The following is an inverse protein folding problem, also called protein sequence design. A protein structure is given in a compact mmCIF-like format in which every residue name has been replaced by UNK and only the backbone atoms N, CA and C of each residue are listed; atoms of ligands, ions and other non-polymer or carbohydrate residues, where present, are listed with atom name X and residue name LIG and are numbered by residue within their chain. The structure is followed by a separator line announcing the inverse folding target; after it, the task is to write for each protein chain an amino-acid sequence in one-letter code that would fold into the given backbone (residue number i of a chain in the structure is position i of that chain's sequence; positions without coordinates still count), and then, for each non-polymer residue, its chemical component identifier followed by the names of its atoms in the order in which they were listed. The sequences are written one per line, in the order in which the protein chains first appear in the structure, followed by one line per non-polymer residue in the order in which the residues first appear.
data_IF_632989755653
#
_entry.id   IF_632989755653
#
_cell.length_a   1.000
_cell.length_b   1.000
_cell.length_c   1.000
_cell.angle_alpha   90.00
_cell.angle_beta   90.00
_cell.angle_gamma   90.00
#
_symmetry.space_group_name_H-M   'P 1'
#
loop_
_entity.id
_entity.type
_entity.pdbx_description
1 polymer ?
#
# COMPACT_ATOMS: atom_id res chain seq x y z
N UNK A 1 12.58 0.35 5.23
CA UNK A 1 11.84 1.52 6.14
C UNK A 1 10.82 1.34 7.88
N UNK A 2 9.92 0.05 7.63
CA UNK A 2 9.31 -0.26 8.58
C UNK A 2 10.38 -0.48 10.04
N UNK A 3 11.72 -0.84 9.75
CA UNK A 3 12.97 -0.87 10.69
C UNK A 3 13.03 0.19 11.12
N UNK A 4 13.02 1.58 11.03
CA UNK A 4 13.19 2.66 10.85
C UNK A 4 12.48 3.75 11.50
N UNK A 5 11.13 3.19 11.46
CA UNK A 5 9.82 3.61 12.30
C UNK A 5 9.86 3.05 13.86
N UNK A 6 9.65 4.02 14.28
CA UNK A 6 9.01 3.60 15.88
C UNK A 6 7.50 3.13 15.48
N UNK A 7 7.26 2.04 16.36
CA UNK A 7 6.25 1.34 16.50
C UNK A 7 5.73 0.51 15.20
N UNK A 8 6.40 0.77 14.12
CA UNK A 8 6.02 -0.20 12.79
C UNK A 8 5.81 -1.97 12.90
N UNK A 9 5.42 -2.50 12.98
CA UNK A 9 5.27 -3.64 13.26
C UNK A 9 4.56 -4.62 11.78
N UNK A 10 4.00 -4.17 10.90
CA UNK A 10 3.33 -4.49 9.60
C UNK A 10 3.97 -3.53 8.25
N UNK A 11 4.41 -4.28 6.98
CA UNK A 11 4.37 -3.04 6.11
C UNK A 11 3.81 -3.66 4.69
N UNK A 12 3.16 -2.75 4.17
CA UNK A 12 2.71 -3.17 2.78
C UNK A 12 3.39 -2.91 1.68
N UNK A 13 4.39 -2.98 0.71
CA UNK A 13 4.72 -2.21 -0.32
C UNK A 13 3.89 -3.28 -1.38
N UNK A 14 3.20 -1.58 -2.24
CA UNK A 14 2.38 -1.99 -3.35
C UNK A 14 2.65 -1.24 -4.51
N UNK A 15 2.13 -1.07 -5.68
CA UNK A 15 2.11 -0.11 -6.76
C UNK A 15 0.53 0.29 -6.82
N UNK A 16 0.51 1.69 -6.59
CA UNK A 16 -0.70 2.25 -6.90
C UNK A 16 -1.28 2.89 -8.03
N UNK A 17 -1.50 2.03 -9.08
CA UNK A 17 -1.84 2.20 -10.39
C UNK A 17 -2.85 3.61 -9.93
N UNK A 18 -2.30 4.63 -11.71
CA UNK A 18 -3.03 5.60 -11.42
C UNK A 18 -3.31 6.66 -10.53
N UNK A 19 -2.93 6.39 -9.18
CA UNK A 19 -3.14 6.99 -7.79
C UNK A 19 -1.68 8.03 -8.18
N UNK A 20 -1.06 9.05 -6.99
CA UNK A 20 0.08 9.67 -6.82
C UNK A 20 0.36 9.85 -8.14
N UNK A 21 -0.22 10.55 -9.49
CA UNK A 21 -0.19 11.15 -10.86
C UNK A 21 0.88 10.24 -11.20
N UNK A 22 0.43 8.95 -11.05
CA UNK A 22 1.12 7.58 -11.96
C UNK A 22 2.21 7.32 -11.98
N UNK A 23 2.99 7.58 -10.43
CA UNK A 23 4.34 7.11 -9.65
C UNK A 23 4.37 5.65 -10.27
N UNK A 24 5.61 5.21 -10.91
CA UNK A 24 5.65 4.19 -11.07
C UNK A 24 7.02 3.58 -9.68
N UNK A 25 6.87 4.05 -9.08
CA UNK A 25 7.40 3.92 -7.56
C UNK A 25 6.53 3.16 -6.69
N UNK A 26 7.01 2.32 -6.19
CA UNK A 26 6.12 1.22 -5.07
C UNK A 26 5.70 2.46 -4.25
N UNK A 27 4.57 2.04 -3.81
CA UNK A 27 4.05 2.87 -2.28
C UNK A 27 4.57 1.66 -1.38
N UNK A 28 4.13 2.52 0.02
CA UNK A 28 4.47 1.71 1.06
C UNK A 28 3.26 2.44 2.47
N UNK A 29 2.62 1.61 2.92
CA UNK A 29 2.30 1.31 3.95
C UNK A 29 2.41 0.73 5.19
N UNK A 30 2.59 1.32 6.52
CA UNK A 30 3.06 1.48 7.55
C UNK A 30 2.11 1.17 8.65
N UNK A 31 1.70 -0.41 9.84
CA UNK A 31 0.85 -0.33 10.57
C UNK A 31 1.41 -0.63 12.00
N UNK A 32 0.85 -0.57 12.94
CA UNK A 32 1.49 -0.60 14.11
C UNK A 32 1.45 -2.30 14.89
N UNK A 33 0.79 -3.47 14.32
CA UNK A 33 -0.08 -5.00 14.21
C UNK A 33 0.36 -5.31 12.70
N UNK A 34 0.34 -6.39 12.80
CA UNK A 34 0.43 -7.65 11.68
C UNK A 34 -1.28 -7.83 11.01
N UNK A 35 -1.16 -7.86 9.67
CA UNK A 35 -2.17 -8.13 8.88
C UNK A 35 -1.83 -9.34 8.08
N UNK A 36 -3.11 -10.31 8.22
CA UNK A 36 -3.34 -11.20 7.11
C UNK A 36 -3.73 -11.27 5.48
N UNK A 37 -4.26 -11.85 5.05
CA UNK A 37 -5.06 -12.04 3.94
C UNK A 37 -6.40 -11.64 3.88
N UNK A 38 -6.84 -11.94 5.14
CA UNK A 38 -8.01 -11.78 5.81
C UNK A 38 -8.81 -9.82 5.69
N UNK A 39 -7.51 -9.12 5.99
CA UNK A 39 -7.30 -7.76 5.72
C UNK A 39 -7.11 -7.15 4.87
N UNK A 40 -6.95 -7.90 3.63
CA UNK A 40 -6.61 -7.52 2.10
C UNK A 40 -8.17 -6.89 1.30
N UNK A 41 -8.30 -5.63 1.47
CA UNK A 41 -9.07 -4.92 0.77
C UNK A 41 -8.19 -4.25 -0.31
N UNK A 42 -8.89 -4.00 -1.83
CA UNK A 42 -8.47 -2.95 -2.19
C UNK A 42 -9.02 -1.95 -2.56
N UNK A 43 -8.76 -0.81 -1.72
CA UNK A 43 -9.00 0.43 -0.94
C UNK A 43 -8.61 1.44 -2.46
N UNK A 44 -8.78 0.94 -3.87
CA UNK A 44 -8.67 1.62 -4.86
C UNK A 44 -10.12 2.07 -5.37
N UNK A 45 -10.15 2.69 -6.83
CA UNK A 45 -11.49 2.91 -6.90
C UNK A 45 -11.77 4.77 -7.13
N UNK A 46 -10.73 5.08 -6.77
CA UNK A 46 -11.23 6.57 -6.61
C UNK A 46 -11.02 7.37 -8.11
N UNK A 47 -11.69 8.03 -8.46
CA UNK A 47 -11.37 8.50 -9.98
C UNK A 47 -10.09 9.53 -9.54
N UNK A 48 -9.53 9.74 -10.19
CA UNK A 48 -8.38 10.84 -9.82
C UNK A 48 -8.72 11.89 -11.27
N UNK A 49 -7.87 13.28 -11.23
CA UNK A 49 -8.25 14.37 -11.45
C UNK A 49 -8.88 14.30 -13.23
N UNK A 50 -7.78 13.21 -13.77
CA UNK A 50 -8.00 12.86 -15.39
C UNK A 50 -8.94 11.76 -15.68
N UNK A 51 -9.67 11.76 -14.98
CA UNK A 51 -10.95 10.26 -14.99
C UNK A 51 -10.52 9.50 -15.01
N UNK A 52 -9.38 8.84 -15.14
CA UNK A 52 -9.14 7.82 -14.67
C UNK A 52 -9.29 6.94 -13.33
N UNK A 53 -9.18 5.53 -13.20
CA UNK A 53 -9.64 5.03 -11.43
C UNK A 53 -8.09 4.46 -11.05
N UNK A 54 -7.98 4.88 -9.71
CA UNK A 54 -6.94 3.98 -9.35
C UNK A 54 -7.01 2.62 -8.61
N UNK A 55 -5.84 2.10 -8.27
CA UNK A 55 -6.12 0.67 -7.95
C UNK A 55 -4.82 0.22 -7.60
N UNK A 56 -4.62 -1.03 -6.90
CA UNK A 56 -3.56 -1.44 -6.26
C UNK A 56 -3.09 -2.59 -6.76
N UNK A 57 -2.15 -2.70 -6.88
CA UNK A 57 -1.06 -3.97 -7.44
C UNK A 57 0.33 -4.04 -7.02
N UNK A 58 0.21 -5.85 -7.01
CA UNK A 58 1.67 -5.85 -6.26
C UNK A 58 2.08 -5.74 -5.43
N UNK A 59 0.75 -6.20 -4.41
CA UNK A 59 1.07 -5.78 -2.96
C UNK A 59 1.77 -7.16 -2.09
N UNK A 60 2.55 -6.72 -1.12
CA UNK A 60 3.63 -7.64 -0.53
C UNK A 60 3.59 -7.77 0.96
N UNK A 61 2.55 -8.04 1.49
CA UNK A 61 2.99 -7.57 2.70
C UNK A 61 3.79 -8.30 3.54
N UNK A 62 4.41 -8.03 4.94
CA UNK A 62 5.21 -8.76 5.47
C UNK A 62 5.02 -8.30 6.85
N UNK A 63 5.22 -8.86 8.09
CA UNK A 63 5.63 -8.73 9.74
C UNK A 63 6.59 -8.34 9.83
N UNK A 64 7.18 -7.61 10.46
CA UNK A 64 8.77 -7.54 11.11
C UNK A 64 8.28 -8.61 12.23
N UNK A 65 9.45 -9.48 12.45
CA UNK A 65 10.01 -10.53 13.41
C UNK A 65 10.50 -9.94 14.58
#
# INVERSE_FOLDING_TARGET
MCDNVEGCTFVNPYHDVNGKNGSPLLTCSLFTKCHGEEDADNFGGQTQPDGSIDFITDSAGYCKV
#
